data_IF_521671750251
#
_entry.id   IF_521671750251
#
_cell.length_a   1.000
_cell.length_b   1.000
_cell.length_c   1.000
_cell.angle_alpha   90.00
_cell.angle_beta   90.00
_cell.angle_gamma   90.00
#
_symmetry.space_group_name_H-M   'P 1'
#
loop_
_entity.id
_entity.type
_entity.pdbx_description
1 polymer ?
#
# COMPACT_ATOMS: atom_id res chain seq x y z
N UNK A 1 -7.02 -8.91 17.11
CA UNK A 1 -8.37 -9.96 16.56
C UNK A 1 -8.86 -10.97 17.99
N UNK A 2 -8.26 -11.27 19.07
CA UNK A 2 -9.31 -11.59 19.57
C UNK A 2 -10.41 -11.23 20.88
N UNK A 3 -10.12 -9.49 20.70
CA UNK A 3 -11.13 -8.86 21.87
C UNK A 3 -12.17 -8.55 21.07
N UNK A 4 -12.34 -8.43 19.40
CA UNK A 4 -13.59 -8.44 18.16
C UNK A 4 -14.32 -9.58 18.54
N UNK A 5 -13.31 -11.09 18.49
CA UNK A 5 -14.33 -12.18 18.80
C UNK A 5 -14.84 -12.42 19.63
N UNK A 6 -14.22 -11.78 20.78
CA UNK A 6 -14.63 -11.78 22.39
C UNK A 6 -16.13 -10.95 22.69
N UNK A 7 -15.93 -9.93 22.11
CA UNK A 7 -16.82 -9.26 22.18
C UNK A 7 -18.30 -9.58 21.01
N UNK A 8 -18.03 -10.33 19.75
CA UNK A 8 -18.75 -10.57 19.06
C UNK A 8 -19.94 -12.05 19.83
N UNK A 9 -18.69 -12.70 20.25
CA UNK A 9 -19.30 -13.71 21.15
C UNK A 9 -20.19 -13.51 22.21
N UNK A 10 -19.50 -12.52 23.17
CA UNK A 10 -20.21 -11.51 24.08
C UNK A 10 -21.69 -11.11 23.90
N UNK A 11 -22.01 -10.63 22.90
CA UNK A 11 -23.05 -9.97 22.07
C UNK A 11 -24.11 -11.23 21.79
N UNK A 12 -23.23 -12.42 20.78
CA UNK A 12 -24.21 -13.11 20.74
C UNK A 12 -24.79 -14.11 21.84
N UNK A 13 -24.15 -14.09 23.31
CA UNK A 13 -24.43 -14.68 24.62
C UNK A 13 -25.39 -14.08 25.26
N UNK A 14 -25.39 -12.50 25.23
CA UNK A 14 -26.14 -11.87 26.15
C UNK A 14 -27.29 -11.78 24.91
N UNK A 15 -27.44 -11.83 23.68
CA UNK A 15 -28.48 -12.07 22.65
C UNK A 15 -29.69 -13.26 23.23
N UNK A 16 -28.70 -14.26 23.27
CA UNK A 16 -29.08 -15.77 23.45
C UNK A 16 -29.49 -15.70 25.04
N UNK A 17 -28.95 -15.04 26.19
CA UNK A 17 -29.66 -15.24 27.16
C UNK A 17 -31.04 -14.13 27.34
N UNK A 18 -31.23 -13.38 26.79
CA UNK A 18 -32.42 -11.91 26.82
C UNK A 18 -32.97 -12.75 25.72
N UNK A 19 -33.17 -13.23 24.82
CA UNK A 19 -34.11 -14.47 24.13
C UNK A 19 -35.11 -15.27 24.58
N UNK A 20 -36.06 -15.32 24.36
CA UNK A 20 -37.14 -15.70 25.67
C UNK A 20 -37.51 -17.53 24.50
N UNK A 21 -37.57 -17.08 23.65
CA UNK A 21 -37.36 -18.35 22.56
C UNK A 21 -35.91 -18.45 21.77
N UNK A 22 -35.50 -19.85 22.12
CA UNK A 22 -34.62 -20.61 21.55
C UNK A 22 -35.29 -20.79 19.85
N UNK A 23 -35.18 -19.88 19.17
CA UNK A 23 -35.35 -19.91 17.68
C UNK A 23 -34.25 -20.15 16.60
N UNK A 24 -35.05 -20.22 15.37
CA UNK A 24 -33.84 -20.29 13.90
C UNK A 24 -32.56 -19.57 14.03
N UNK A 25 -33.37 -17.80 14.12
CA UNK A 25 -32.73 -17.18 13.95
C UNK A 25 -31.09 -16.74 14.65
N UNK A 26 -31.44 -17.62 15.86
CA UNK A 26 -29.79 -17.83 16.79
C UNK A 26 -28.83 -18.69 16.09
N UNK A 27 -29.58 -19.33 15.45
CA UNK A 27 -28.42 -20.64 14.73
C UNK A 27 -28.26 -19.92 13.66
N UNK A 28 -29.26 -18.95 12.70
CA UNK A 28 -28.38 -18.07 11.24
C UNK A 28 -27.50 -17.06 12.02
N UNK A 29 -27.61 -16.39 13.49
CA UNK A 29 -26.55 -15.65 13.65
C UNK A 29 -25.46 -16.30 14.11
N UNK A 30 -25.63 -17.60 15.05
CA UNK A 30 -24.01 -18.30 14.92
C UNK A 30 -23.40 -18.16 13.56
N UNK A 31 -24.23 -18.88 12.53
CA UNK A 31 -23.56 -19.24 11.50
C UNK A 31 -23.11 -18.15 10.55
N UNK A 32 -24.14 -17.54 10.49
CA UNK A 32 -22.67 -15.82 9.56
C UNK A 32 -21.80 -15.49 10.48
N UNK A 33 -21.88 -15.39 12.44
CA UNK A 33 -20.70 -15.28 12.37
C UNK A 33 -19.16 -16.14 12.43
N UNK A 34 -19.97 -17.90 12.34
CA UNK A 34 -18.73 -18.26 11.95
C UNK A 34 -18.11 -18.28 10.31
N UNK A 35 -19.25 -18.11 9.48
CA UNK A 35 -18.91 -17.83 8.32
C UNK A 35 -18.07 -16.84 8.03
N UNK A 36 -18.19 -15.74 8.59
CA UNK A 36 -17.30 -14.24 8.84
C UNK A 36 -16.06 -14.43 9.11
N UNK A 37 -15.95 -15.08 10.02
CA UNK A 37 -14.59 -15.54 10.80
C UNK A 37 -13.73 -16.50 9.69
N UNK A 38 -14.39 -17.55 9.06
CA UNK A 38 -14.25 -18.50 8.27
C UNK A 38 -13.86 -18.00 6.83
N UNK A 39 -14.27 -17.07 6.75
CA UNK A 39 -13.95 -16.06 5.25
C UNK A 39 -12.28 -15.14 5.65
N UNK A 40 -12.62 -14.94 6.58
CA UNK A 40 -11.68 -13.75 7.18
C UNK A 40 -10.12 -14.90 7.08
N UNK A 41 -9.94 -16.10 8.14
CA UNK A 41 -9.18 -17.11 8.15
C UNK A 41 -8.52 -17.32 7.03
N UNK A 42 -9.82 -18.12 6.18
CA UNK A 42 -9.45 -18.58 4.88
C UNK A 42 -8.54 -17.40 4.11
N UNK A 43 -9.29 -15.93 3.81
CA UNK A 43 -8.34 -14.48 2.83
C UNK A 43 -6.97 -14.74 3.91
N UNK A 44 -6.91 -14.85 5.07
CA UNK A 44 -5.62 -14.35 5.50
C UNK A 44 -4.36 -15.98 5.53
N UNK A 45 -5.33 -16.84 5.25
CA UNK A 45 -4.18 -17.86 5.11
C UNK A 45 -3.96 -18.20 3.79
N UNK A 46 -4.39 -17.61 2.51
CA UNK A 46 -4.28 -17.72 1.14
C UNK A 46 -3.62 -16.48 0.96
N UNK A 47 -3.36 -15.45 1.89
CA UNK A 47 -2.56 -14.62 1.50
C UNK A 47 -1.22 -14.85 1.52
N UNK A 48 -0.30 -14.36 0.00
CA UNK A 48 1.13 -14.96 -0.14
C UNK A 48 1.55 -14.43 0.40
N UNK A 49 2.63 -15.15 1.29
CA UNK A 49 3.48 -14.47 1.88
C UNK A 49 4.74 -13.84 1.39
N UNK A 50 5.57 -13.03 1.44
CA UNK A 50 6.82 -12.37 1.01
C UNK A 50 7.35 -11.40 0.90
N UNK A 51 7.88 -10.42 0.74
CA UNK A 51 8.84 -9.04 1.06
C UNK A 51 8.50 -7.81 0.14
N UNK A 52 7.55 -6.84 0.32
CA UNK A 52 7.61 -5.62 -0.04
C UNK A 52 8.31 -4.84 0.07
N UNK A 53 9.52 -4.67 -1.31
CA UNK A 53 10.62 -3.90 -0.72
C UNK A 53 10.53 -2.45 -1.44
N UNK A 54 10.87 -1.41 -0.98
CA UNK A 54 10.85 -0.13 -1.99
C UNK A 54 12.34 0.14 -2.14
N UNK A 55 12.82 0.20 -3.36
CA UNK A 55 14.69 0.41 -3.50
C UNK A 55 14.55 2.13 -3.66
N UNK A 56 14.11 2.64 -3.29
CA UNK A 56 13.82 4.69 -3.66
C UNK A 56 13.45 4.80 -5.02
N UNK A 57 13.14 3.82 -5.96
CA UNK A 57 12.96 4.41 -7.00
C UNK A 57 11.29 3.35 -7.64
N UNK A 58 11.54 2.18 -7.43
CA UNK A 58 10.52 1.14 -7.59
C UNK A 58 9.97 0.25 -6.38
N UNK A 59 8.82 -0.17 -6.46
CA UNK A 59 8.54 -1.35 -5.61
C UNK A 59 8.91 -2.69 -6.08
N UNK A 60 8.80 -3.31 -5.34
CA UNK A 60 9.79 -5.04 -5.81
C UNK A 60 8.90 -5.71 -5.18
N UNK A 61 8.23 -6.84 -5.16
CA UNK A 61 7.69 -7.99 -4.62
C UNK A 61 8.25 -9.25 -4.81
N UNK A 62 9.45 -9.93 -3.56
CA UNK A 62 9.57 -10.88 -3.69
C UNK A 62 8.76 -12.12 -2.78
N UNK A 63 8.68 -13.29 -3.18
CA UNK A 63 7.84 -14.20 -2.54
C UNK A 63 8.62 -16.07 -3.19
N UNK A 64 8.00 -16.87 -2.52
CA UNK A 64 8.16 -17.72 -2.57
C UNK A 64 8.30 -18.20 -5.05
N UNK A 65 7.12 -17.60 -4.99
CA UNK A 65 6.85 -18.03 -6.54
C UNK A 65 7.66 -16.96 -7.34
N UNK A 66 7.86 -15.71 -6.83
CA UNK A 66 8.66 -14.47 -7.59
C UNK A 66 10.21 -14.87 -7.04
N UNK A 67 10.91 -15.47 -6.72
CA UNK A 67 12.42 -15.61 -6.17
C UNK A 67 13.33 -14.43 -6.88
N UNK A 68 12.98 -13.79 -8.07
CA UNK A 68 14.00 -12.85 -8.64
C UNK A 68 13.43 -11.18 -8.16
N UNK A 69 12.26 -10.85 -7.39
CA UNK A 69 11.70 -10.10 -7.12
C UNK A 69 10.86 -9.61 -8.39
N UNK A 70 9.90 -8.92 -8.67
CA UNK A 70 9.01 -8.48 -9.88
C UNK A 70 9.10 -7.03 -9.18
N UNK A 71 9.31 -6.08 -10.65
CA UNK A 71 9.26 -4.77 -10.53
C UNK A 71 7.59 -4.75 -10.64
N UNK A 72 6.96 -3.82 -9.53
CA UNK A 72 5.99 -3.40 -9.41
C UNK A 72 5.29 -1.96 -9.90
N UNK A 73 4.22 -1.45 -10.14
CA UNK A 73 3.69 -0.48 -10.32
C UNK A 73 3.08 -0.13 -8.96
N UNK A 74 3.55 1.12 -8.37
CA UNK A 74 3.02 1.65 -7.11
C UNK A 74 2.18 0.75 -6.54
N UNK A 75 1.93 0.72 -5.80
CA UNK A 75 1.15 -0.16 -4.89
C UNK A 75 -0.34 0.87 -4.52
N UNK A 76 -1.55 0.41 -4.70
CA UNK A 76 -2.53 1.46 -4.31
C UNK A 76 -2.77 0.53 -3.18
N UNK A 77 -2.95 1.98 -1.91
CA UNK A 77 -4.20 1.42 -0.70
C UNK A 77 -5.32 1.32 -0.83
N UNK A 78 -5.66 0.88 -0.28
CA UNK A 78 -7.49 0.18 -0.25
C UNK A 78 -7.87 0.18 0.62
N UNK A 79 -7.25 -0.38 1.73
CA UNK A 79 -7.71 0.05 3.52
C UNK A 79 -6.75 -0.06 4.13
N UNK A 80 -6.68 1.49 4.63
CA UNK A 80 -5.55 1.17 6.18
C UNK A 80 -6.22 1.25 7.36
N UNK A 81 -5.76 0.13 8.10
CA UNK A 81 -5.88 0.29 9.66
C UNK A 81 -4.67 0.38 10.45
N UNK A 82 -4.62 0.47 11.36
CA UNK A 82 -3.32 0.87 12.73
C UNK A 82 -2.67 -0.11 12.50
N UNK A 83 -2.85 -1.87 12.36
CA UNK A 83 -2.41 -2.95 12.75
C UNK A 83 -1.70 -3.51 11.23
N UNK A 84 -2.47 -3.24 10.16
CA UNK A 84 -2.91 -3.86 8.93
C UNK A 84 -2.88 -3.28 8.01
N UNK A 85 -2.35 -3.32 6.84
CA UNK A 85 -2.81 -2.27 5.28
C UNK A 85 -3.19 -3.20 4.03
N UNK A 86 -4.41 -3.03 3.52
CA UNK A 86 -4.68 -4.16 2.77
C UNK A 86 -3.96 -3.10 1.47
N UNK A 87 -3.08 -3.82 0.35
CA UNK A 87 -2.55 -3.50 -0.92
C UNK A 87 -3.05 -3.71 -2.07
N UNK A 88 -3.18 -3.35 -3.01
CA UNK A 88 -3.36 -3.48 -4.46
C UNK A 88 -2.12 -3.83 -5.24
N UNK A 89 -1.24 -5.00 -5.47
CA UNK A 89 -0.21 -4.67 -6.53
C UNK A 89 -0.26 -4.67 -7.61
N UNK A 90 -0.03 -4.28 -8.64
CA UNK A 90 -0.01 -4.37 -10.02
C UNK A 90 1.32 -4.45 -10.87
N UNK A 91 1.76 -5.36 -11.30
CA UNK A 91 2.99 -5.98 -12.55
C UNK A 91 2.59 -5.10 -13.42
N UNK A 92 3.57 -4.78 -14.15
CA UNK A 92 3.78 -4.23 -15.47
C UNK A 92 3.36 -4.81 -16.57
N UNK A 93 3.07 -6.39 -16.47
CA UNK A 93 2.03 -7.04 -17.61
C UNK A 93 1.06 -7.04 -17.60
N UNK A 94 0.18 -6.43 -16.51
CA UNK A 94 -0.89 -6.20 -15.89
C UNK A 94 -1.97 -7.21 -14.86
N UNK A 95 -0.73 -8.18 -14.23
CA UNK A 95 -1.53 -9.15 -13.38
C UNK A 95 -1.50 -8.49 -11.84
N UNK A 96 -2.63 -9.04 -11.27
CA UNK A 96 -3.38 -7.71 -9.80
C UNK A 96 -3.12 -8.45 -8.80
N UNK A 97 -2.66 -8.09 -7.53
CA UNK A 97 -2.70 -9.11 -6.36
C UNK A 97 -3.03 -8.59 -4.89
N UNK A 98 -3.62 -8.86 -4.38
CA UNK A 98 -3.89 -8.35 -2.96
C UNK A 98 -3.03 -8.87 -2.02
N UNK A 99 -2.59 -7.92 -1.14
CA UNK A 99 -1.89 -8.22 0.10
C UNK A 99 -1.79 -7.60 1.32
N UNK A 100 -2.25 -7.95 2.44
CA UNK A 100 -2.10 -8.10 3.36
C UNK A 100 -0.87 -7.23 4.00
N UNK A 101 -0.14 -6.47 4.16
CA UNK A 101 0.75 -5.51 5.32
C UNK A 101 0.95 -5.22 6.70
N UNK A 102 0.98 -6.21 7.27
CA UNK A 102 1.11 -6.43 8.55
C UNK A 102 2.03 -5.49 9.62
N UNK A 103 1.78 -5.13 10.14
CA UNK A 103 2.73 -4.49 11.15
C UNK A 103 3.36 -5.37 12.59
N UNK A 104 2.96 -7.10 12.57
CA UNK A 104 3.32 -7.54 14.00
C UNK A 104 5.00 -8.26 12.55
N UNK A 105 4.58 -8.24 10.99
CA UNK A 105 6.14 -9.13 10.50
C UNK A 105 7.17 -7.84 10.33
N UNK A 106 6.64 -6.77 10.55
CA UNK A 106 8.45 -5.67 10.51
C UNK A 106 7.59 -4.40 11.25
N UNK A 107 7.82 -4.42 12.47
CA UNK A 107 7.32 -3.41 13.39
C UNK A 107 8.27 -2.13 13.36
N UNK A 108 9.55 -2.20 13.19
CA UNK A 108 10.22 -1.49 13.14
C UNK A 108 10.12 0.00 12.02
N UNK A 109 10.10 -0.82 10.89
CA UNK A 109 9.64 -0.47 10.03
C UNK A 109 8.55 0.24 9.27
N UNK A 110 7.06 -0.11 10.26
CA UNK A 110 5.88 0.43 9.86
C UNK A 110 5.19 1.42 9.50
N UNK A 111 5.54 2.00 10.20
CA UNK A 111 5.54 3.86 10.08
C UNK A 111 6.16 4.29 8.70
N UNK A 112 7.36 4.15 8.19
CA UNK A 112 8.15 3.59 6.97
C UNK A 112 7.47 3.25 5.91
N UNK A 113 7.18 2.35 5.32
CA UNK A 113 5.77 1.69 4.89
C UNK A 113 4.81 2.21 4.99
N UNK A 114 4.51 2.94 5.39
CA UNK A 114 2.87 3.60 5.60
C UNK A 114 3.46 5.09 4.83
N UNK A 115 4.54 5.73 5.42
CA UNK A 115 5.34 6.67 4.06
C UNK A 115 5.23 6.50 2.90
N UNK A 116 5.77 5.63 2.96
CA UNK A 116 6.19 4.94 1.23
C UNK A 116 4.92 5.09 0.68
N UNK A 117 3.62 3.94 0.92
CA UNK A 117 2.76 3.68 -0.06
C UNK A 117 1.42 5.01 0.09
N UNK A 118 2.01 6.08 1.11
CA UNK A 118 1.06 7.01 0.58
C UNK A 118 1.96 8.50 -0.07
N UNK A 119 3.38 8.33 -0.48
CA UNK A 119 3.75 9.11 -0.93
C UNK A 119 3.28 9.25 -2.11
N UNK A 120 3.39 10.72 -2.48
CA UNK A 120 2.52 10.97 -4.14
C UNK A 120 3.67 10.36 -4.91
N UNK A 121 3.14 8.92 -5.60
CA UNK A 121 4.46 9.02 -6.71
C UNK A 121 3.84 9.67 -7.97
N UNK A 122 5.31 10.83 -8.60
CA UNK A 122 4.99 11.51 -9.42
C UNK A 122 4.74 10.09 -10.90
N UNK A 123 4.10 10.47 -12.20
CA UNK A 123 4.13 9.56 -12.83
C UNK A 123 5.25 9.78 -13.93
N UNK A 124 5.70 8.80 -14.26
CA UNK A 124 7.26 8.96 -14.74
C UNK A 124 7.55 10.19 -15.94
N UNK A 125 6.44 10.04 -16.99
CA UNK A 125 5.85 10.80 -18.11
C UNK A 125 5.48 12.62 -17.32
N UNK A 126 5.20 12.21 -16.34
CA UNK A 126 5.63 13.80 -15.73
C UNK A 126 6.49 14.65 -15.39
N UNK A 127 7.45 13.72 -14.95
CA UNK A 127 8.54 13.66 -14.35
C UNK A 127 10.07 13.96 -15.71
N UNK A 128 9.89 13.33 -16.89
CA UNK A 128 10.94 13.86 -17.38
C UNK A 128 9.67 14.65 -17.87
N UNK A 129 9.38 15.31 -17.97
CA UNK A 129 8.63 16.56 -19.22
C UNK A 129 9.12 17.64 -17.95
N UNK A 130 8.81 17.82 -16.81
CA UNK A 130 9.79 18.86 -15.86
C UNK A 130 10.95 18.96 -16.05
N UNK A 131 11.68 17.51 -16.05
CA UNK A 131 13.11 17.76 -16.11
C UNK A 131 13.57 18.32 -17.79
N UNK A 132 12.77 17.83 -18.62
CA UNK A 132 13.17 18.35 -19.77
C UNK A 132 13.11 20.07 -19.79
N UNK A 133 11.71 20.60 -19.41
CA UNK A 133 11.63 21.89 -19.22
C UNK A 133 12.51 22.30 -18.65
N UNK A 134 12.60 22.15 -17.15
CA UNK A 134 13.86 22.43 -16.99
C UNK A 134 15.05 22.83 -17.32
N UNK A 135 15.63 21.74 -18.06
CA UNK A 135 16.97 21.59 -18.85
C UNK A 135 16.92 22.79 -19.58
N UNK A 136 15.50 23.01 -20.81
CA UNK A 136 15.62 24.21 -21.59
C UNK A 136 15.82 25.25 -21.12
N UNK A 137 14.80 25.32 -19.98
CA UNK A 137 14.79 26.89 -19.11
C UNK A 137 16.14 27.18 -18.52
N UNK A 138 17.25 26.06 -18.25
CA UNK A 138 18.98 26.52 -18.18
C UNK A 138 19.63 26.60 -18.94
N UNK A 139 19.44 26.07 -19.90
CA UNK A 139 19.76 26.46 -21.13
C UNK A 139 19.92 27.91 -22.13
N UNK A 140 18.11 28.44 -21.75
CA UNK A 140 17.85 29.70 -22.18
C UNK A 140 18.21 30.15 -21.33
N UNK A 141 18.50 30.22 -20.53
CA UNK A 141 19.17 31.30 -19.16
C UNK A 141 20.67 31.94 -19.43
N UNK A 142 21.04 30.30 -20.04
CA UNK A 142 22.85 30.28 -20.14
C UNK A 142 23.23 31.17 -21.55
N UNK A 143 22.26 31.30 -22.41
CA UNK A 143 22.29 32.01 -23.76
C UNK A 143 22.05 34.27 -23.06
N UNK A 144 21.03 33.92 -22.44
CA UNK A 144 20.92 35.18 -22.10
C UNK A 144 21.62 36.10 -21.16
N UNK A 145 22.91 35.49 -20.89
CA UNK A 145 24.14 36.44 -20.25
C UNK A 145 25.03 36.92 -21.31
N UNK A 146 24.76 37.29 -22.10
CA UNK A 146 26.32 37.55 -23.07
C UNK A 146 27.04 38.52 -22.40
N UNK A 147 28.38 38.12 -21.92
CA UNK A 147 29.53 38.93 -21.66
C UNK A 147 29.60 40.43 -21.76
N UNK A 148 29.19 40.62 -20.75
CA UNK A 148 29.74 42.83 -21.14
C UNK A 148 30.85 42.98 -20.85
N UNK A 149 31.61 42.24 -22.06
CA UNK A 149 33.38 42.37 -22.07
C UNK A 149 33.75 43.93 -21.65
N UNK A 150 34.38 43.86 -20.84
CA UNK A 150 35.05 45.56 -20.58
C UNK A 150 35.82 46.16 -21.59
N UNK A 151 35.02 47.01 -22.23
CA UNK A 151 35.69 47.91 -23.46
C UNK A 151 37.53 48.31 -23.17
N UNK A 152 38.41 47.38 -23.77
CA UNK A 152 39.70 48.16 -23.68
C UNK A 152 39.74 49.78 -24.63
N UNK A 153 39.93 50.69 -23.56
CA UNK A 153 40.63 51.99 -23.82
C UNK A 153 41.70 52.02 -24.94
N UNK A 154 42.08 52.24 -25.78
CA UNK A 154 43.58 52.44 -26.65
C UNK A 154 43.66 53.79 -26.21
N UNK A 155 45.09 54.17 -25.58
CA UNK A 155 46.23 55.41 -25.97
C UNK A 155 46.78 55.75 -24.40
#
# INVERSE_FOLDING_TARGET
MLTGWLLAAGVTLWWWRVSASTDWRQLLGCLALLLAGWVVLTGWRRSPEGRLQWDGQRWRWESVVYRSGTALEPPAVVLDVQFAILLRLNNQAGAVWWLWAERSALPIRWLDLRRAVHAPHRPTTLQDSAAAESALGELAATVEHPHSAPARHPR
#
